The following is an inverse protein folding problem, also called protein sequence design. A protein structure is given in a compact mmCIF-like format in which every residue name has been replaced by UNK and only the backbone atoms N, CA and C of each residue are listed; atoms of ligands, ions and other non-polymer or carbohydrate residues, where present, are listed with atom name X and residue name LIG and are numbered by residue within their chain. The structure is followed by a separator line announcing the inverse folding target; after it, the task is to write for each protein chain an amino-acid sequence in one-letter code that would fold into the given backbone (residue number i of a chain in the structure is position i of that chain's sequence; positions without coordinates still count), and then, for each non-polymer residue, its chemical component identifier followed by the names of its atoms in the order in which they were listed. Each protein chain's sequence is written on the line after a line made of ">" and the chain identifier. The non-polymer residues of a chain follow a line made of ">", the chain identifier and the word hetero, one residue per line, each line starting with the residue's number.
data_IF_374695568876
#
_entry.id   IF_374695568876
#
_cell.length_a   1.000
_cell.length_b   1.000
_cell.length_c   1.000
_cell.angle_alpha   90.00
_cell.angle_beta   90.00
_cell.angle_gamma   90.00
#
_symmetry.space_group_name_H-M   'P 1'
#
loop_
_entity.id
_entity.type
_entity.pdbx_description
1 polymer ?
#
# COMPACT_ATOMS: atom_id res chain seq x y z
N UNK A 1 18.85 -16.96 6.30
CA UNK A 1 19.63 -15.39 7.41
C UNK A 1 19.07 -16.20 8.53
N UNK A 2 20.08 -15.87 9.96
CA UNK A 2 20.13 -16.60 10.83
C UNK A 2 19.49 -15.26 12.04
N UNK A 3 18.96 -15.57 12.88
CA UNK A 3 18.17 -14.48 14.26
C UNK A 3 19.28 -15.08 15.29
N UNK A 4 20.01 -14.04 16.24
CA UNK A 4 20.48 -14.13 16.80
C UNK A 4 19.78 -12.84 18.00
N UNK A 5 19.58 -13.83 19.21
CA UNK A 5 19.13 -13.10 20.20
C UNK A 5 20.28 -12.80 21.58
N UNK A 6 20.93 -11.23 21.80
CA UNK A 6 21.95 -11.34 23.11
C UNK A 6 21.45 -10.29 23.51
N UNK A 7 20.57 -10.53 24.86
CA UNK A 7 19.97 -10.13 25.80
C UNK A 7 18.89 -9.06 25.08
N UNK A 8 18.97 -8.18 24.92
CA UNK A 8 17.68 -7.19 24.18
C UNK A 8 18.23 -6.57 22.98
N UNK A 9 18.58 -7.04 21.92
CA UNK A 9 19.25 -7.19 21.39
C UNK A 9 19.06 -8.47 19.89
N UNK A 10 18.28 -8.05 19.25
CA UNK A 10 18.48 -8.84 17.70
C UNK A 10 18.91 -8.39 16.55
N UNK A 11 19.43 -9.80 16.35
CA UNK A 11 20.48 -9.37 15.51
C UNK A 11 20.18 -10.43 13.98
N UNK A 12 19.75 -9.65 13.02
CA UNK A 12 19.62 -10.37 11.37
C UNK A 12 20.92 -10.52 10.86
N UNK A 13 21.81 -11.93 11.03
CA UNK A 13 22.82 -12.30 9.82
C UNK A 13 22.41 -12.31 9.25
N UNK A 14 22.61 -12.28 7.73
CA UNK A 14 22.54 -12.58 6.06
C UNK A 14 23.65 -13.62 5.94
N UNK A 15 22.51 -15.24 5.38
CA UNK A 15 23.71 -15.83 4.99
C UNK A 15 24.23 -16.40 3.63
N UNK A 16 23.36 -15.15 2.48
CA UNK A 16 23.46 -15.22 1.57
C UNK A 16 22.94 -13.78 0.59
N UNK A 17 23.64 -13.46 -0.31
CA UNK A 17 23.69 -12.26 -1.44
C UNK A 17 21.92 -12.10 -1.18
N UNK A 18 21.15 -12.73 -1.66
CA UNK A 18 19.81 -11.91 -1.38
C UNK A 18 19.62 -11.22 -0.06
N UNK A 19 19.56 -12.58 0.62
CA UNK A 19 19.28 -12.00 2.04
C UNK A 19 20.16 -10.49 2.61
N UNK A 20 21.43 -10.41 2.05
CA UNK A 20 21.83 -8.98 2.62
C UNK A 20 21.29 -8.00 1.66
N UNK A 21 20.86 -8.09 0.48
CA UNK A 21 19.87 -7.29 -0.32
C UNK A 21 18.42 -6.89 0.48
N UNK A 22 18.28 -7.79 1.11
CA UNK A 22 16.48 -7.49 1.98
C UNK A 22 16.88 -6.88 2.95
N UNK A 23 17.83 -7.52 3.91
CA UNK A 23 18.43 -6.48 4.86
C UNK A 23 18.88 -5.02 5.01
N UNK A 24 19.50 -4.67 3.55
CA UNK A 24 19.87 -3.46 3.39
C UNK A 24 18.26 -2.51 3.05
N UNK A 25 17.98 -3.73 2.37
CA UNK A 25 16.26 -2.44 2.21
C UNK A 25 15.61 -2.44 3.48
N UNK A 26 15.22 -3.54 4.01
CA UNK A 26 14.84 -3.29 5.62
C UNK A 26 15.49 -2.34 6.42
N UNK A 27 16.68 -2.12 6.01
CA UNK A 27 17.71 -0.95 6.80
C UNK A 27 17.56 0.33 6.57
N UNK A 28 17.86 0.59 5.24
CA UNK A 28 16.76 1.92 4.80
C UNK A 28 15.09 2.34 5.26
N UNK A 29 14.79 1.18 5.32
CA UNK A 29 12.94 1.69 5.55
C UNK A 29 13.00 2.11 6.79
N UNK A 30 13.69 1.90 8.28
CA UNK A 30 13.62 1.59 9.83
C UNK A 30 14.60 2.82 10.04
N UNK A 31 15.78 3.38 9.35
CA UNK A 31 16.80 3.98 9.67
C UNK A 31 16.22 5.60 8.75
N UNK A 32 15.88 6.28 9.27
CA UNK A 32 15.98 7.71 8.80
C UNK A 32 17.07 8.71 8.62
N UNK A 33 17.34 9.42 7.20
CA UNK A 33 18.58 9.87 7.13
C UNK A 33 18.97 11.42 8.08
N UNK A 34 17.79 11.75 8.93
CA UNK A 34 18.08 12.75 9.37
C UNK A 34 17.92 12.24 11.42
N UNK A 35 18.59 10.83 11.64
CA UNK A 35 19.13 10.49 12.64
C UNK A 35 17.99 10.14 13.88
N UNK A 36 16.88 9.97 13.03
CA UNK A 36 15.26 9.51 13.56
C UNK A 36 15.58 7.41 13.40
N UNK A 37 15.21 6.77 14.07
CA UNK A 37 14.97 5.49 13.67
C UNK A 37 13.54 5.07 14.12
N UNK A 38 13.20 4.22 13.38
CA UNK A 38 11.65 3.70 13.52
C UNK A 38 11.65 3.04 14.45
N UNK A 39 10.52 2.67 15.05
CA UNK A 39 10.03 1.40 16.12
C UNK A 39 9.66 0.19 15.16
N UNK A 40 10.08 -0.70 15.22
CA UNK A 40 9.16 -2.29 15.01
C UNK A 40 8.80 -2.87 15.95
N UNK A 41 7.06 -2.89 15.58
CA UNK A 41 5.92 -3.09 16.62
C UNK A 41 5.32 -4.76 15.85
N UNK A 42 5.43 -5.86 16.91
CA UNK A 42 4.97 -6.96 16.40
C UNK A 42 3.25 -6.63 16.07
N UNK A 43 3.17 -7.70 14.64
CA UNK A 43 1.92 -7.91 14.75
C UNK A 43 1.45 -9.30 14.97
N UNK A 44 -0.11 -9.44 15.72
CA UNK A 44 -0.53 -10.67 16.43
C UNK A 44 0.20 -11.44 16.75
N UNK A 45 0.44 -12.72 16.76
CA UNK A 45 1.28 -14.11 17.35
C UNK A 45 1.72 -14.82 16.20
N UNK A 46 3.35 -14.69 16.40
CA UNK A 46 4.05 -16.09 15.85
C UNK A 46 4.22 -17.52 16.39
N UNK A 47 3.40 -18.35 15.57
CA UNK A 47 2.89 -19.97 15.89
C UNK A 47 3.67 -20.63 15.30
N UNK A 48 4.95 -21.37 16.08
CA UNK A 48 5.54 -22.27 14.75
C UNK A 48 4.83 -23.48 13.66
N UNK A 49 4.73 -23.54 12.97
CA UNK A 49 3.96 -24.90 12.10
C UNK A 49 2.67 -24.19 11.43
N UNK A 50 2.05 -23.17 12.27
CA UNK A 50 0.36 -22.03 11.98
C UNK A 50 0.90 -20.75 11.17
N UNK A 51 1.78 -20.41 11.41
CA UNK A 51 1.85 -19.15 10.98
C UNK A 51 2.96 -19.08 9.99
N UNK A 52 2.91 -18.65 8.62
CA UNK A 52 4.38 -18.95 7.59
C UNK A 52 5.53 -17.89 8.03
N UNK A 53 5.41 -16.57 9.02
CA UNK A 53 6.33 -15.84 8.98
C UNK A 53 5.93 -14.74 10.40
N UNK A 54 6.54 -14.00 10.84
CA UNK A 54 6.42 -12.62 11.89
C UNK A 54 6.80 -11.69 11.10
N UNK A 55 5.54 -11.31 11.96
CA UNK A 55 4.88 -9.79 10.90
C UNK A 55 5.57 -8.88 11.69
N UNK A 56 6.47 -7.35 11.52
CA UNK A 56 5.75 -6.11 12.50
C UNK A 56 5.79 -5.21 11.31
N UNK A 57 5.35 -3.98 12.27
CA UNK A 57 4.61 -3.09 11.67
C UNK A 57 5.50 -1.85 11.97
N UNK A 58 5.59 -0.58 11.30
CA UNK A 58 6.73 0.22 11.41
C UNK A 58 6.00 1.61 11.60
N UNK A 59 6.38 2.17 13.12
CA UNK A 59 5.83 3.55 13.82
C UNK A 59 6.49 4.27 13.52
N UNK A 60 5.54 5.32 12.95
CA UNK A 60 5.99 6.72 12.82
C UNK A 60 6.29 6.93 10.97
N UNK A 61 6.07 5.77 10.06
CA UNK A 61 5.93 6.39 9.12
C UNK A 61 4.66 6.65 8.29
N UNK A 62 5.16 7.90 8.05
CA UNK A 62 3.73 8.21 7.40
C UNK A 62 3.59 7.63 5.77
N UNK A 63 3.38 6.57 5.63
CA UNK A 63 2.63 5.63 4.25
C UNK A 63 1.86 6.78 3.47
N UNK A 64 2.15 7.45 2.92
CA UNK A 64 1.30 8.39 1.93
C UNK A 64 1.15 7.43 1.18
N UNK A 65 -0.95 6.70 1.88
CA UNK A 65 -1.18 5.97 0.75
C UNK A 65 -1.64 6.40 -0.28
N UNK A 66 -1.50 6.16 -1.64
CA UNK A 66 -1.91 6.80 -3.15
C UNK A 66 -3.74 6.40 -2.75
N UNK A 67 -3.87 7.93 -2.19
CA UNK A 67 -5.19 8.58 -2.47
C UNK A 67 -5.81 7.84 -3.73
N UNK A 68 -6.71 7.49 -4.09
CA UNK A 68 -7.23 6.89 -4.81
C UNK A 68 -7.09 7.90 -5.99
N UNK A 69 -7.01 7.83 -6.81
CA UNK A 69 -7.23 9.43 -7.68
C UNK A 69 -8.57 9.70 -7.49
N UNK A 70 -9.39 10.76 -7.14
CA UNK A 70 -10.68 10.74 -6.72
C UNK A 70 -10.91 11.29 -8.49
N UNK A 71 -11.52 10.11 -9.15
CA UNK A 71 -11.63 10.24 -10.64
C UNK A 71 -12.80 11.24 -10.29
N UNK A 72 -13.03 12.52 -11.19
CA UNK A 72 -14.05 13.34 -10.57
C UNK A 72 -14.79 12.88 -11.62
N UNK A 73 -16.09 12.72 -11.04
CA UNK A 73 -17.41 12.34 -11.64
C UNK A 73 -18.00 13.66 -12.09
N UNK A 74 -18.17 12.84 -13.00
CA UNK A 74 -18.83 14.31 -14.21
C UNK A 74 -20.41 13.83 -14.71
N UNK A 75 -21.28 14.29 -14.33
CA UNK A 75 -22.95 14.43 -14.78
C UNK A 75 -23.00 13.90 -16.38
N UNK A 76 -23.58 12.84 -16.47
CA UNK A 76 -23.88 12.48 -18.28
C UNK A 76 -25.15 12.50 -18.31
N UNK A 77 -25.73 12.99 -20.02
CA UNK A 77 -27.23 12.98 -20.18
C UNK A 77 -27.60 11.92 -21.25
N UNK A 78 -28.64 11.24 -21.77
CA UNK A 78 -29.01 10.70 -22.94
C UNK A 78 -29.92 11.57 -23.41
N UNK A 79 -29.30 11.68 -24.27
CA UNK A 79 -30.32 12.72 -25.54
C UNK A 79 -31.70 12.35 -25.87
N UNK A 80 -31.86 11.12 -26.35
CA UNK A 80 -33.02 10.15 -26.12
C UNK A 80 -34.00 9.87 -25.02
N UNK A 81 -33.76 9.17 -24.36
CA UNK A 81 -34.00 9.25 -23.06
C UNK A 81 -33.84 10.17 -21.75
N UNK A 82 -33.46 10.98 -21.93
CA UNK A 82 -33.03 12.27 -20.94
C UNK A 82 -32.79 11.98 -19.47
N UNK A 83 -32.49 10.33 -19.49
CA UNK A 83 -31.70 9.95 -18.77
C UNK A 83 -30.56 10.78 -17.67
N UNK A 84 -30.21 10.76 -16.34
CA UNK A 84 -28.50 11.81 -15.99
C UNK A 84 -28.48 10.75 -15.20
N UNK A 85 -26.70 10.19 -15.31
CA UNK A 85 -25.95 9.24 -14.47
C UNK A 85 -24.50 10.26 -14.06
N UNK A 86 -24.20 9.79 -12.64
CA UNK A 86 -22.77 10.21 -12.77
C UNK A 86 -21.78 9.25 -12.89
N UNK A 87 -20.62 9.05 -13.37
CA UNK A 87 -19.75 8.51 -14.11
C UNK A 87 -18.35 9.25 -14.17
N UNK A 88 -17.25 8.31 -13.98
CA UNK A 88 -16.06 9.25 -13.89
C UNK A 88 -15.69 10.29 -15.43
N UNK A 89 -14.84 11.08 -14.91
CA UNK A 89 -14.85 12.20 -16.00
C UNK A 89 -13.80 11.29 -17.38
N UNK A 90 -14.40 11.04 -18.58
CA UNK A 90 -13.95 10.49 -19.89
C UNK A 90 -14.48 9.03 -19.73
N UNK A 91 -15.46 8.47 -18.83
CA UNK A 91 -15.98 7.32 -19.19
C UNK A 91 -17.40 7.52 -19.21
N UNK A 92 -17.91 7.72 -20.28
CA UNK A 92 -19.00 7.82 -21.04
C UNK A 92 -20.25 6.24 -20.65
N UNK A 93 -21.14 6.45 -19.94
CA UNK A 93 -22.17 5.11 -19.46
C UNK A 93 -22.32 5.08 -21.42
N UNK A 94 -23.05 3.92 -21.65
CA UNK A 94 -24.19 3.83 -22.80
C UNK A 94 -25.76 3.58 -22.19
N UNK A 95 -26.46 4.53 -23.14
CA UNK A 95 -27.71 4.77 -22.73
C UNK A 95 -28.29 4.71 -23.99
N UNK A 96 -29.77 4.10 -24.31
CA UNK A 96 -30.30 4.18 -25.55
C UNK A 96 -29.45 3.61 -26.72
N UNK A 97 -28.06 2.56 -26.46
CA UNK A 97 -27.45 1.95 -27.49
C UNK A 97 -26.50 3.32 -27.69
N UNK A 98 -26.58 4.57 -27.29
CA UNK A 98 -25.35 4.98 -27.84
C UNK A 98 -24.38 5.60 -26.40
N UNK A 99 -23.75 6.14 -26.27
CA UNK A 99 -22.54 6.92 -25.26
C UNK A 99 -23.71 8.71 -24.82
N UNK A 100 -23.82 8.35 -23.80
CA UNK A 100 -24.34 9.61 -22.78
C UNK A 100 -23.30 11.26 -23.13
N UNK A 101 -23.98 11.73 -23.37
CA UNK A 101 -23.51 13.24 -23.49
C UNK A 101 -22.89 13.60 -21.82
N UNK A 102 -21.47 14.54 -21.90
CA UNK A 102 -21.61 15.06 -20.67
C UNK A 102 -21.64 16.40 -20.29
N UNK A 103 -21.84 16.33 -19.36
CA UNK A 103 -22.23 18.23 -18.60
C UNK A 103 -21.70 18.30 -17.82
N UNK A 104 -20.64 19.18 -18.22
CA UNK A 104 -19.39 19.75 -17.51
C UNK A 104 -19.56 20.05 -15.78
#
# INVERSE_FOLDING_TARGET
>A
MRIEIDKQIIKFVPENQKEEEELNKLWQYVVSCEGESFKLVPIGVYVPGSTPEAMFQVEGIKISTPQPTATKKIRYVCMECNRMEEYPAGEAPICCGQPMHPMD
#
